data_IF_672134426860
#
_entry.id   IF_672134426860
#
_cell.length_a   1.000
_cell.length_b   1.000
_cell.length_c   1.000
_cell.angle_alpha   90.00
_cell.angle_beta   90.00
_cell.angle_gamma   90.00
#
_symmetry.space_group_name_H-M   'P 1'
#
loop_
_entity.id
_entity.type
_entity.pdbx_description
1 polymer ?
#
# COMPACT_ATOMS: atom_id res chain seq x y z
N UNK A 1 -22.79 48.63 71.96
CA UNK A 1 -23.92 47.41 72.14
C UNK A 1 -24.94 47.34 70.78
N UNK A 2 -24.87 46.11 70.43
CA UNK A 2 -26.04 45.29 69.95
C UNK A 2 -26.10 45.30 68.45
N UNK A 3 -26.09 43.98 67.96
CA UNK A 3 -26.89 42.53 67.48
C UNK A 3 -26.25 43.37 65.62
N UNK A 4 -25.74 41.97 65.04
CA UNK A 4 -26.04 40.79 64.30
C UNK A 4 -27.30 41.61 62.67
N UNK A 5 -27.17 40.96 61.91
CA UNK A 5 -27.63 40.81 60.89
C UNK A 5 -26.85 39.67 59.45
N UNK A 6 -27.68 38.41 59.04
CA UNK A 6 -27.32 37.63 58.27
C UNK A 6 -27.83 37.96 56.79
N UNK A 7 -27.14 37.80 56.23
CA UNK A 7 -27.62 37.44 54.84
C UNK A 7 -26.29 37.55 53.70
N UNK A 8 -26.01 37.26 52.45
CA UNK A 8 -26.27 35.74 52.20
C UNK A 8 -25.21 35.63 50.94
N UNK A 9 -24.97 34.27 50.59
CA UNK A 9 -23.74 33.95 49.60
C UNK A 9 -25.35 33.92 48.34
N UNK A 10 -24.67 34.13 47.13
CA UNK A 10 -24.71 33.85 45.88
C UNK A 10 -24.25 34.81 44.99
N UNK A 11 -23.44 34.24 44.16
CA UNK A 11 -22.30 34.68 43.14
C UNK A 11 -21.91 33.60 42.10
N UNK A 12 -22.88 33.31 41.37
CA UNK A 12 -22.60 32.70 40.08
C UNK A 12 -21.08 31.83 39.58
N UNK A 13 -21.14 30.31 39.65
CA UNK A 13 -20.58 29.54 39.13
C UNK A 13 -20.96 29.49 37.12
N UNK A 14 -20.01 30.41 36.24
CA UNK A 14 -20.28 30.42 35.09
C UNK A 14 -20.61 28.76 34.42
N UNK A 15 -21.73 28.16 34.65
CA UNK A 15 -21.67 27.33 33.75
C UNK A 15 -20.70 27.54 32.13
N UNK A 16 -19.38 26.95 31.81
CA UNK A 16 -19.16 27.06 30.29
C UNK A 16 -19.63 25.36 29.77
N UNK A 17 -20.77 25.45 29.17
CA UNK A 17 -21.10 24.76 28.20
C UNK A 17 -20.35 24.35 27.27
N UNK A 18 -19.61 23.31 27.33
CA UNK A 18 -18.34 22.27 26.90
C UNK A 18 -19.66 22.03 25.93
N UNK A 19 -19.58 22.19 24.61
CA UNK A 19 -19.27 22.08 23.62
C UNK A 19 -19.35 20.25 23.05
N UNK A 20 -20.05 19.39 23.69
CA UNK A 20 -19.12 18.11 23.41
C UNK A 20 -19.72 18.06 21.86
N UNK A 21 -18.26 17.87 21.11
CA UNK A 21 -17.98 17.34 19.89
C UNK A 21 -18.60 16.72 19.75
N UNK A 22 -19.74 16.53 18.66
CA UNK A 22 -20.58 14.96 18.14
C UNK A 22 -19.66 14.04 17.42
N UNK A 23 -18.97 13.54 18.31
CA UNK A 23 -18.20 12.31 17.94
C UNK A 23 -19.00 11.53 16.81
N UNK A 24 -18.27 11.90 15.79
CA UNK A 24 -19.31 11.17 14.33
C UNK A 24 -19.22 9.67 14.66
N UNK A 25 -19.69 8.62 14.35
CA UNK A 25 -20.02 7.37 14.82
C UNK A 25 -18.50 6.90 14.32
N UNK A 26 -17.82 6.30 14.80
CA UNK A 26 -16.34 5.66 14.31
C UNK A 26 -17.61 4.44 13.38
N UNK A 27 -17.14 4.10 12.11
CA UNK A 27 -17.61 2.31 11.41
C UNK A 27 -17.63 1.19 12.58
N UNK A 28 -18.94 1.02 12.55
CA UNK A 28 -19.46 -0.14 14.13
C UNK A 28 -19.34 -0.82 13.07
N UNK A 29 -19.87 -1.09 11.81
CA UNK A 29 -20.04 -2.44 11.20
C UNK A 29 -19.23 -2.67 10.06
N UNK A 30 -19.11 -4.52 9.60
CA UNK A 30 -17.89 -4.66 8.78
C UNK A 30 -18.32 -4.21 7.70
N UNK A 31 -19.37 -3.85 6.75
CA UNK A 31 -19.90 -3.20 5.72
C UNK A 31 -19.63 -1.85 5.50
N UNK A 32 -19.09 -1.02 7.36
CA UNK A 32 -18.91 0.27 6.93
C UNK A 32 -17.47 0.50 6.63
N UNK A 33 -16.61 -0.75 7.71
CA UNK A 33 -15.24 -1.24 7.19
C UNK A 33 -14.72 -1.53 6.09
N UNK A 34 -15.37 -2.03 5.14
CA UNK A 34 -14.81 -2.71 3.99
C UNK A 34 -15.32 -1.42 2.89
N UNK A 35 -16.13 -0.88 3.06
CA UNK A 35 -16.31 0.77 2.48
C UNK A 35 -14.96 1.32 2.94
N UNK A 36 -14.88 1.66 4.35
CA UNK A 36 -14.13 2.77 4.35
C UNK A 36 -12.50 2.32 3.56
N UNK A 37 -12.04 1.15 3.95
CA UNK A 37 -10.98 0.16 3.44
C UNK A 37 -11.29 0.61 1.66
N UNK A 38 -11.64 0.54 1.08
CA UNK A 38 -11.98 0.42 -0.26
C UNK A 38 -11.91 1.71 -0.94
N UNK A 39 -12.64 3.09 0.18
CA UNK A 39 -12.30 4.56 -0.48
C UNK A 39 -11.06 4.82 -0.25
N UNK A 40 -9.86 4.04 0.52
CA UNK A 40 -8.36 4.21 0.72
C UNK A 40 -7.98 4.01 -0.38
N UNK A 41 -7.88 2.14 -0.54
CA UNK A 41 -7.00 1.40 -0.69
C UNK A 41 -7.68 1.46 -2.43
N UNK A 42 -8.95 1.64 -3.01
CA UNK A 42 -9.06 1.26 -4.21
C UNK A 42 -10.41 2.36 -4.38
N UNK A 43 -11.13 2.10 -5.22
CA UNK A 43 -12.38 3.17 -5.50
C UNK A 43 -14.30 1.85 -4.87
N UNK A 44 -14.89 2.54 -4.78
CA UNK A 44 -16.43 2.02 -4.53
C UNK A 44 -17.08 1.98 -6.15
N UNK A 45 -16.49 2.41 -7.26
CA UNK A 45 -16.94 2.28 -8.69
C UNK A 45 -15.79 1.69 -9.45
N UNK A 46 -16.01 1.25 -10.70
CA UNK A 46 -14.89 0.83 -11.62
C UNK A 46 -14.06 1.56 -11.85
N UNK A 47 -13.79 3.26 -11.82
CA UNK A 47 -12.69 4.00 -12.04
C UNK A 47 -11.48 3.10 -11.91
N UNK A 48 -10.28 3.75 -12.88
CA UNK A 48 -9.26 3.24 -12.51
C UNK A 48 -8.23 3.82 -11.21
N UNK A 49 -8.03 2.95 -10.45
CA UNK A 49 -7.25 3.78 -9.25
C UNK A 49 -5.60 3.34 -9.33
N UNK A 50 -4.76 4.51 -9.70
CA UNK A 50 -3.14 4.62 -9.78
C UNK A 50 -3.27 4.73 -8.66
N UNK A 51 -1.68 3.58 -8.23
CA UNK A 51 -0.75 3.92 -6.55
C UNK A 51 0.69 3.84 -6.72
N UNK A 52 1.78 4.54 -6.19
CA UNK A 52 2.79 4.62 -6.57
C UNK A 52 3.56 4.38 -5.45
N UNK A 53 5.05 4.05 -4.97
CA UNK A 53 5.55 3.93 -3.81
C UNK A 53 7.17 4.51 -4.89
N UNK A 54 7.52 5.74 -3.84
CA UNK A 54 9.23 5.61 -4.15
C UNK A 54 9.92 5.17 -2.70
N UNK A 55 10.91 4.25 -3.01
CA UNK A 55 11.64 3.88 -1.68
C UNK A 55 12.78 3.13 -2.10
N UNK A 56 13.51 2.41 -1.24
CA UNK A 56 15.04 2.01 -1.16
C UNK A 56 15.05 0.37 -0.37
N UNK A 57 15.75 -0.27 -1.48
CA UNK A 57 15.93 -1.54 -0.41
C UNK A 57 17.31 -1.54 -0.14
N UNK A 58 17.53 -2.25 1.28
CA UNK A 58 18.49 -2.52 2.11
C UNK A 58 18.68 -3.79 2.26
N UNK A 59 20.23 -4.76 2.39
CA UNK A 59 20.27 -5.36 2.99
C UNK A 59 20.58 -5.85 3.93
N UNK A 60 19.90 -6.81 5.06
CA UNK A 60 20.04 -6.52 6.53
C UNK A 60 20.87 -7.94 6.88
N UNK A 61 21.98 -8.17 7.24
CA UNK A 61 23.06 -9.51 7.30
C UNK A 61 23.35 -9.17 8.92
N UNK A 62 23.22 -9.46 9.65
CA UNK A 62 23.36 -9.82 11.43
C UNK A 62 23.10 -8.49 11.83
N UNK A 63 21.60 -8.42 11.76
CA UNK A 63 20.63 -7.37 11.97
C UNK A 63 21.09 -5.34 11.46
N UNK A 64 22.44 -5.49 10.98
CA UNK A 64 22.99 -4.15 9.95
C UNK A 64 22.51 -4.05 8.83
N UNK A 65 22.17 -2.76 8.59
CA UNK A 65 21.85 -2.17 7.31
C UNK A 65 22.46 -1.68 6.14
N UNK A 66 22.49 -2.50 4.71
CA UNK A 66 23.32 -2.35 3.76
C UNK A 66 22.78 -1.26 2.60
N UNK A 67 22.60 -0.09 2.28
CA UNK A 67 22.09 0.07 1.29
C UNK A 67 22.03 -0.35 -0.01
N UNK A 68 21.20 -1.08 -1.18
CA UNK A 68 21.23 -1.03 -2.21
C UNK A 68 21.19 -0.71 -3.35
N UNK A 69 20.06 -0.53 -3.68
CA UNK A 69 19.32 0.37 -4.75
C UNK A 69 17.51 0.76 -4.71
N UNK A 70 17.16 1.92 -5.00
CA UNK A 70 15.96 2.34 -4.82
C UNK A 70 15.03 1.59 -5.75
N UNK A 71 13.99 1.58 -5.31
CA UNK A 71 12.71 1.40 -6.15
C UNK A 71 11.49 2.22 -6.06
N UNK A 72 10.99 2.56 -7.58
CA UNK A 72 10.12 3.13 -8.01
C UNK A 72 9.01 1.91 -8.42
N UNK A 73 7.61 2.43 -7.97
CA UNK A 73 6.56 1.40 -8.23
C UNK A 73 5.55 1.75 -8.68
N UNK A 74 4.71 1.08 -9.83
CA UNK A 74 3.18 2.06 -10.21
C UNK A 74 2.19 0.83 -10.00
N UNK A 75 0.88 0.79 -9.33
CA UNK A 75 0.09 0.28 -9.22
C UNK A 75 -0.93 0.61 -10.15
N UNK A 76 -1.81 -0.57 -11.02
CA UNK A 76 -2.94 -0.05 -11.83
C UNK A 76 -4.18 -0.91 -11.41
N UNK A 77 -5.45 -0.41 -10.81
CA UNK A 77 -6.50 -1.18 -10.50
C UNK A 77 -7.76 -0.98 -10.71
N UNK A 78 -8.48 -1.80 -11.23
CA UNK A 78 -10.09 -1.29 -11.74
C UNK A 78 -11.33 -2.55 -10.35
N UNK A 79 -12.18 -1.86 -9.66
CA UNK A 79 -12.81 -2.62 -9.03
C UNK A 79 -14.02 -2.65 -9.03
N UNK A 80 -14.96 -3.82 -9.00
CA UNK A 80 -16.55 -3.56 -9.01
C UNK A 80 -16.99 -4.54 -7.62
N UNK A 81 -17.65 -3.94 -6.90
CA UNK A 81 -18.84 -4.85 -5.70
C UNK A 81 -19.11 -6.38 -6.56
N UNK A 82 -18.95 -6.67 -5.42
CA UNK A 82 -19.58 -8.54 -5.86
C UNK A 82 -20.89 -8.87 -5.48
N UNK A 83 -21.82 -9.60 -6.30
CA UNK A 83 -23.13 -10.27 -5.46
C UNK A 83 -22.60 -10.74 -3.97
N UNK A 84 -23.36 -10.45 -2.91
CA UNK A 84 -22.69 -11.44 -1.49
C UNK A 84 -21.88 -10.18 -0.82
N UNK A 85 -21.34 -8.86 -1.30
CA UNK A 85 -20.20 -8.48 -0.52
C UNK A 85 -18.95 -8.57 -1.00
N UNK A 86 -18.38 -7.33 -1.00
CA UNK A 86 -16.35 -7.17 -1.23
C UNK A 86 -16.53 -6.78 -2.85
N UNK A 87 -15.80 -7.08 -3.01
CA UNK A 87 -15.02 -6.11 -4.38
C UNK A 87 -14.08 -7.60 -5.38
N UNK A 88 -14.64 -7.81 -6.79
CA UNK A 88 -13.57 -7.79 -7.77
C UNK A 88 -12.80 -6.84 -7.68
N UNK A 89 -11.54 -7.30 -8.26
CA UNK A 89 -10.50 -6.05 -8.72
C UNK A 89 -9.88 -7.07 -10.07
N UNK A 90 -9.36 -6.21 -10.92
CA UNK A 90 -8.23 -6.24 -11.32
C UNK A 90 -6.79 -5.47 -11.45
N UNK A 91 -5.65 -6.23 -10.99
CA UNK A 91 -4.94 -5.22 -10.98
C UNK A 91 -3.79 -4.99 -11.59
N UNK A 92 -2.43 -4.84 -11.79
CA UNK A 92 -1.35 -5.23 -12.59
C UNK A 92 -0.49 -3.81 -11.71
N UNK A 93 0.92 -4.15 -12.19
CA UNK A 93 2.63 -3.76 -11.15
C UNK A 93 3.43 -3.24 -12.04
N UNK A 94 3.83 -2.39 -12.19
CA UNK A 94 5.15 -1.79 -12.90
C UNK A 94 6.12 -1.20 -11.85
N UNK A 95 7.57 -1.95 -11.61
CA UNK A 95 8.04 -1.53 -11.27
C UNK A 95 9.20 -1.28 -11.78
N UNK A 96 10.50 -0.45 -11.55
CA UNK A 96 11.97 -0.73 -11.65
C UNK A 96 12.93 -0.02 -10.45
N UNK A 97 13.69 -0.85 -10.48
CA UNK A 97 15.17 -0.58 -9.44
C UNK A 97 16.44 0.65 -10.37
N UNK A 98 16.61 1.36 -9.24
CA UNK A 98 16.87 2.68 -9.33
C UNK A 98 18.32 2.81 -8.50
N UNK A 99 19.37 3.63 -9.14
CA UNK A 99 20.77 3.29 -8.62
C UNK A 99 20.43 4.96 -7.44
N UNK A 100 21.09 4.59 -6.63
CA UNK A 100 21.13 5.73 -4.90
C UNK A 100 21.25 6.93 -5.33
N UNK A 101 22.27 7.19 -6.05
CA UNK A 101 22.93 8.78 -6.00
C UNK A 101 22.62 9.14 -7.52
N UNK A 102 22.27 8.64 -8.56
CA UNK A 102 21.21 9.32 -9.45
C UNK A 102 19.92 9.15 -9.79
N UNK A 103 19.45 8.46 -9.26
CA UNK A 103 17.93 7.92 -9.38
C UNK A 103 17.73 7.70 -10.69
N UNK A 104 18.49 7.25 -11.59
CA UNK A 104 18.29 6.55 -12.81
C UNK A 104 17.60 5.30 -12.47
N UNK A 105 17.28 4.69 -13.69
CA UNK A 105 16.82 3.20 -13.67
C UNK A 105 17.96 2.02 -14.06
N UNK A 106 18.10 1.30 -13.06
CA UNK A 106 19.29 0.11 -13.53
C UNK A 106 19.49 -0.69 -14.74
N UNK A 107 19.98 -0.72 -15.25
CA UNK A 107 20.42 -1.99 -16.41
C UNK A 107 20.80 -2.97 -15.73
N UNK A 108 22.38 -2.59 -14.55
CA UNK A 108 23.15 -3.56 -13.98
C UNK A 108 23.64 -3.05 -12.74
N UNK A 109 23.58 -4.04 -11.82
CA UNK A 109 23.83 -3.18 -10.05
C UNK A 109 25.22 -4.16 -10.11
N UNK A 110 25.77 -2.85 -9.33
CA UNK A 110 27.08 -3.75 -8.27
C UNK A 110 27.15 -4.47 -7.04
N UNK A 111 26.65 -5.53 -6.80
CA UNK A 111 26.47 -6.21 -5.61
C UNK A 111 27.56 -5.85 -4.53
N UNK A 112 27.43 -5.00 -3.49
CA UNK A 112 28.73 -5.23 -2.62
C UNK A 112 28.54 -6.32 -1.21
N UNK A 113 27.82 -6.73 -1.55
CA UNK A 113 28.13 -8.56 -0.72
C UNK A 113 28.76 -9.24 -1.44
N UNK A 114 28.74 -9.49 -2.42
CA UNK A 114 29.51 -10.63 -3.48
C UNK A 114 30.95 -9.66 -4.11
N UNK A 115 30.33 -7.90 -4.71
CA UNK A 115 31.41 -7.59 -5.31
C UNK A 115 31.75 -8.20 -6.66
N UNK A 116 30.35 -8.28 -7.41
CA UNK A 116 29.89 -8.99 -8.70
C UNK A 116 28.93 -7.82 -9.45
N UNK A 117 28.88 -7.76 -10.25
CA UNK A 117 27.93 -6.57 -11.45
C UNK A 117 26.74 -7.89 -11.74
N UNK A 118 25.51 -7.05 -11.58
CA UNK A 118 24.21 -8.74 -11.73
C UNK A 118 23.65 -7.71 -12.71
N UNK A 119 22.62 -8.21 -14.26
CA UNK A 119 21.57 -7.42 -14.66
C UNK A 119 20.48 -7.43 -13.99
N UNK A 120 20.09 -6.13 -13.83
CA UNK A 120 18.68 -5.96 -13.04
C UNK A 120 17.44 -6.10 -13.55
N UNK A 121 16.60 -7.40 -13.57
CA UNK A 121 15.84 -7.68 -14.02
C UNK A 121 14.93 -6.60 -14.54
N UNK A 122 14.26 -6.63 -15.83
CA UNK A 122 13.06 -5.64 -16.34
C UNK A 122 11.83 -6.58 -16.52
N UNK A 123 10.49 -5.71 -16.03
CA UNK A 123 9.65 -5.89 -16.24
C UNK A 123 8.04 -6.08 -14.66
N UNK A 124 7.23 -6.12 -15.24
CA UNK A 124 6.43 -6.33 -14.52
C UNK A 124 5.74 -7.73 -14.35
N UNK A 125 4.77 -8.22 -13.40
CA UNK A 125 4.43 -9.55 -13.38
C UNK A 125 3.12 -8.86 -14.20
N UNK A 126 2.52 -10.49 -14.97
CA UNK A 126 0.80 -10.42 -15.33
C UNK A 126 0.02 -9.35 -14.58
N UNK A 127 -0.91 -9.10 -15.64
CA UNK A 127 -2.18 -8.49 -14.44
C UNK A 127 -2.97 -9.55 -13.57
N UNK A 128 -3.91 -9.46 -12.60
CA UNK A 128 -4.19 -10.51 -11.60
C UNK A 128 -5.64 -10.36 -11.04
N UNK A 129 -6.46 -10.87 -11.55
CA UNK A 129 -7.79 -10.98 -10.60
C UNK A 129 -7.56 -11.31 -9.20
N UNK A 130 -8.25 -10.24 -8.45
CA UNK A 130 -7.95 -10.42 -7.06
C UNK A 130 -9.82 -9.94 -6.07
N UNK A 131 -9.88 -10.51 -5.37
CA UNK A 131 -11.33 -10.34 -4.20
C UNK A 131 -11.07 -9.59 -3.44
N UNK A 132 -11.56 -8.53 -3.23
CA UNK A 132 -11.77 -8.01 -1.77
C UNK A 132 -12.81 -8.51 -0.74
N UNK A 133 -12.84 -9.24 0.45
CA UNK A 133 -13.75 -10.14 1.00
C UNK A 133 -14.59 -9.18 2.08
N UNK A 134 -15.58 -9.39 2.69
CA UNK A 134 -16.15 -8.55 3.87
C UNK A 134 -15.37 -8.52 4.73
N UNK A 135 -15.18 -9.38 5.77
CA UNK A 135 -13.59 -9.22 6.66
C UNK A 135 -12.07 -8.62 5.95
N UNK A 136 -11.84 -7.64 4.96
CA UNK A 136 -11.05 -7.29 4.74
C UNK A 136 -9.72 -8.07 3.65
N UNK A 137 -9.92 -9.48 3.78
CA UNK A 137 -8.86 -10.06 3.90
C UNK A 137 -8.91 -10.04 1.79
N UNK A 138 -7.42 -9.78 0.89
CA UNK A 138 -7.42 -10.14 -0.22
C UNK A 138 -7.27 -11.29 -0.46
N UNK A 139 -8.08 -12.09 -2.06
CA UNK A 139 -7.67 -13.37 -2.39
C UNK A 139 -7.32 -13.18 -3.45
N UNK A 140 -6.35 -13.98 -4.20
CA UNK A 140 -6.09 -14.04 -5.58
C UNK A 140 -6.92 -15.20 -6.15
N UNK A 141 -7.19 -14.76 -7.65
CA UNK A 141 -8.50 -15.57 -7.83
C UNK A 141 -7.72 -17.03 -8.77
N UNK A 142 -6.52 -16.71 -8.69
CA UNK A 142 -5.94 -18.08 -9.60
C UNK A 142 -5.19 -18.26 -8.44
N UNK A 143 -5.66 -19.78 -8.75
CA UNK A 143 -4.68 -20.75 -8.23
C UNK A 143 -3.87 -20.89 -8.41
N UNK A 144 -2.29 -21.10 -7.99
CA UNK A 144 -0.37 -21.80 -8.25
C UNK A 144 -0.06 -22.28 -7.60
N UNK A 145 -0.13 -23.84 -8.23
CA UNK A 145 0.67 -24.90 -7.33
C UNK A 145 2.29 -24.10 -7.06
N UNK A 146 2.14 -24.75 -5.37
CA UNK A 146 3.31 -23.96 -5.05
C UNK A 146 3.50 -22.51 -4.49
N UNK A 147 2.18 -21.78 -4.57
CA UNK A 147 2.42 -20.47 -4.02
C UNK A 147 1.38 -20.43 -2.84
N UNK A 148 2.26 -19.72 -2.16
CA UNK A 148 1.32 -19.41 -0.31
C UNK A 148 1.02 -18.24 -0.66
N UNK A 149 -0.03 -17.53 -0.29
CA UNK A 149 -0.86 -16.00 -0.16
C UNK A 149 -1.60 -15.87 1.15
N UNK A 150 -1.21 -14.76 1.99
CA UNK A 150 -1.76 -14.67 3.43
C UNK A 150 -1.67 -13.35 3.10
N UNK A 151 -3.15 -12.64 3.68
CA UNK A 151 -3.68 -11.59 3.60
C UNK A 151 -4.30 -10.85 4.83
N UNK A 152 -3.79 -10.11 5.62
CA UNK A 152 -4.63 -9.15 6.73
C UNK A 152 -4.92 -7.99 6.80
N UNK A 153 -5.61 -7.26 7.45
CA UNK A 153 -6.07 -5.96 7.59
C UNK A 153 -6.29 -5.88 8.87
N UNK A 154 -4.91 -5.03 9.67
CA UNK A 154 -4.94 -5.25 11.37
C UNK A 154 -6.41 -4.20 11.70
N UNK A 155 -6.19 -3.76 12.64
CA UNK A 155 -7.50 -3.16 13.58
C UNK A 155 -6.80 -1.06 13.09
N UNK A 156 -8.09 -1.10 12.65
CA UNK A 156 -8.22 0.46 12.03
C UNK A 156 -7.72 1.16 13.25
N UNK A 157 -6.27 2.23 12.81
CA UNK A 157 -5.76 3.40 14.08
C UNK A 157 -6.58 4.46 13.81
N UNK A 158 -6.99 5.15 15.05
CA UNK A 158 -7.18 6.26 14.89
C UNK A 158 -6.95 7.60 15.84
N UNK A 159 -6.37 8.70 15.59
CA UNK A 159 -6.09 9.81 16.27
C UNK A 159 -6.36 11.51 15.46
N UNK A 160 -7.73 11.98 16.40
CA UNK A 160 -8.00 13.15 16.34
C UNK A 160 -8.85 12.72 14.52
N UNK A 161 -8.67 13.69 13.88
CA UNK A 161 -8.82 13.18 12.57
C UNK A 161 -7.83 12.40 11.23
N UNK A 162 -7.12 11.90 11.90
CA UNK A 162 -6.50 11.02 11.08
C UNK A 162 -6.60 9.45 11.27
N UNK A 163 -6.80 8.51 10.06
CA UNK A 163 -7.13 7.22 10.32
C UNK A 163 -5.77 6.29 9.62
N UNK A 164 -5.19 5.35 9.94
CA UNK A 164 -4.29 4.48 9.32
C UNK A 164 -5.17 2.98 9.52
N UNK A 165 -4.47 2.52 8.56
CA UNK A 165 -5.06 0.93 8.09
C UNK A 165 -4.23 0.08 7.51
N UNK A 166 -3.38 -0.73 8.19
CA UNK A 166 -2.15 -1.36 8.29
C UNK A 166 -2.71 -2.80 7.60
N UNK A 167 -2.02 -2.65 6.53
CA UNK A 167 -2.12 -4.25 5.32
C UNK A 167 -0.91 -5.26 5.85
N UNK A 168 -1.01 -6.08 6.14
CA UNK A 168 0.41 -7.28 6.26
C UNK A 168 -0.34 -8.70 4.96
N UNK A 169 0.93 -8.50 3.87
CA UNK A 169 0.94 -10.06 2.81
C UNK A 169 2.03 -10.94 3.29
N UNK A 170 1.64 -11.73 3.40
CA UNK A 170 3.21 -12.91 3.39
C UNK A 170 2.70 -13.70 2.21
N UNK A 171 3.64 -14.00 1.60
CA UNK A 171 4.21 -15.24 0.05
C UNK A 171 5.01 -15.55 0.16
N UNK A 172 5.19 -16.99 -0.16
CA UNK A 172 5.79 -17.67 -0.16
C UNK A 172 5.27 -18.51 -1.21
N UNK A 173 6.89 -18.53 -2.41
CA UNK A 173 7.04 -19.74 -3.86
C UNK A 173 8.01 -20.36 -3.77
N UNK A 174 7.41 -21.37 -4.32
CA UNK A 174 8.70 -22.15 -4.16
C UNK A 174 9.40 -22.57 -5.81
N UNK A 175 10.52 -22.00 -5.88
CA UNK A 175 11.21 -21.68 -7.15
C UNK A 175 11.97 -22.68 -7.40
N UNK A 176 12.01 -23.71 -8.61
CA UNK A 176 12.48 -24.93 -9.02
C UNK A 176 14.34 -24.46 -8.71
N UNK A 177 14.71 -25.99 -8.17
CA UNK A 177 16.23 -25.23 -7.81
C UNK A 177 16.38 -24.83 -6.35
N UNK A 178 15.79 -24.03 -5.91
CA UNK A 178 16.07 -23.90 -4.86
C UNK A 178 15.68 -24.61 -3.64
N UNK A 179 16.36 -24.33 -2.33
CA UNK A 179 16.08 -25.69 -1.25
C UNK A 179 15.29 -24.71 -0.42
N UNK A 180 15.01 -23.30 -0.36
CA UNK A 180 14.14 -22.80 0.49
C UNK A 180 12.89 -21.60 -0.58
N UNK A 181 11.69 -21.84 -0.49
CA UNK A 181 10.66 -20.87 -0.58
C UNK A 181 11.06 -19.91 -0.68
N UNK A 182 11.09 -18.98 -1.73
CA UNK A 182 11.09 -17.42 -1.93
C UNK A 182 10.27 -16.60 -1.18
N UNK A 183 9.80 -15.69 -0.36
CA UNK A 183 9.38 -14.93 0.54
C UNK A 183 9.32 -13.87 0.35
N UNK A 184 7.90 -13.33 0.25
CA UNK A 184 7.64 -11.77 -0.27
C UNK A 184 7.06 -11.48 0.97
N UNK A 185 7.46 -10.81 1.99
CA UNK A 185 6.62 -10.47 3.12
C UNK A 185 6.50 -9.17 2.78
N UNK A 186 5.35 -7.90 3.05
CA UNK A 186 5.07 -6.88 2.92
C UNK A 186 4.17 -6.06 4.10
N UNK A 187 4.28 -5.32 4.55
CA UNK A 187 3.40 -4.41 5.26
C UNK A 187 3.11 -2.64 5.05
N UNK A 188 2.22 -2.67 4.52
CA UNK A 188 1.57 -1.38 3.65
C UNK A 188 0.42 -0.51 5.14
N UNK A 189 1.20 0.86 5.10
CA UNK A 189 0.16 1.75 6.08
C UNK A 189 -0.69 2.39 5.12
N UNK A 190 -1.90 2.40 4.66
CA UNK A 190 -2.24 3.59 4.33
C UNK A 190 -3.14 4.73 5.50
N UNK A 191 -3.61 5.86 4.99
CA UNK A 191 -3.38 6.77 5.40
C UNK A 191 -4.26 7.81 5.19
N UNK A 192 -5.32 8.47 5.34
CA UNK A 192 -6.27 9.75 5.06
C UNK A 192 -7.23 10.36 6.41
N UNK A 193 -7.23 11.18 6.00
CA UNK A 193 -8.17 12.13 6.96
C UNK A 193 -9.67 11.65 6.94
N UNK A 194 -9.92 11.61 8.53
CA UNK A 194 -11.70 11.38 8.75
C UNK A 194 -12.87 11.74 7.85
N UNK A 195 -12.19 13.51 7.96
CA UNK A 195 -12.91 14.37 7.30
C UNK A 195 -13.18 13.88 5.48
N UNK A 196 -12.22 13.53 5.22
CA UNK A 196 -12.26 12.83 3.74
C UNK A 196 -13.54 12.11 3.56
N UNK A 197 -13.37 11.08 4.61
CA UNK A 197 -14.31 10.03 4.80
C UNK A 197 -15.67 10.57 5.16
N UNK A 198 -16.18 11.18 5.58
CA UNK A 198 -17.33 11.65 5.84
C UNK A 198 -18.70 12.09 4.71
N UNK A 199 -17.97 12.30 3.77
CA UNK A 199 -18.94 12.76 2.13
C UNK A 199 -19.35 11.12 1.38
N UNK A 200 -20.36 11.87 0.43
CA UNK A 200 -20.35 10.61 -0.25
C UNK A 200 -19.54 10.18 -1.54
N UNK A 201 -17.98 10.49 -1.41
CA UNK A 201 -16.91 10.24 -2.49
C UNK A 201 -17.04 9.02 -2.43
N UNK A 202 -16.89 8.65 -3.90
CA UNK A 202 -16.32 6.95 -4.33
C UNK A 202 -15.08 6.40 -3.41
N UNK A 203 -14.36 7.13 -3.28
CA UNK A 203 -12.69 7.27 -3.66
C UNK A 203 -12.50 8.39 -2.34
N UNK A 204 -11.28 8.51 -1.37
CA UNK A 204 -10.44 9.57 -1.11
C UNK A 204 -9.48 9.96 -1.48
N UNK A 205 -8.54 10.97 -1.22
CA UNK A 205 -6.65 10.65 -0.59
C UNK A 205 -6.40 10.14 -0.11
N UNK A 206 -5.01 9.17 -0.55
CA UNK A 206 -4.70 8.24 0.32
C UNK A 206 -3.22 7.99 0.58
N UNK A 207 -2.75 8.94 1.72
CA UNK A 207 -1.16 8.48 1.60
C UNK A 207 -0.83 6.84 1.87
N UNK A 208 0.69 6.62 1.71
CA UNK A 208 1.13 4.84 1.84
C UNK A 208 2.10 5.23 2.18
N UNK A 209 2.51 4.10 2.92
CA UNK A 209 3.64 3.84 3.70
C UNK A 209 4.19 2.00 3.31
N UNK A 210 5.37 1.80 2.86
CA UNK A 210 5.48 0.62 2.19
C UNK A 210 6.67 0.13 2.47
N UNK A 211 6.72 -1.27 4.13
CA UNK A 211 7.58 -2.16 4.13
C UNK A 211 8.01 -3.21 4.06
N UNK A 212 8.80 -3.64 3.49
CA UNK A 212 9.20 -5.12 2.57
C UNK A 212 10.09 -5.86 3.52
N UNK A 213 9.73 -7.50 3.88
CA UNK A 213 10.70 -7.63 4.28
C UNK A 213 10.97 -9.47 3.63
N UNK A 214 12.13 -9.12 2.30
CA UNK A 214 12.15 -10.18 1.24
C UNK A 214 12.93 -11.05 1.41
N UNK A 215 13.26 -12.08 1.11
CA UNK A 215 14.27 -13.35 0.58
C UNK A 215 15.13 -12.29 0.04
N UNK A 216 16.46 -12.69 -0.68
CA UNK A 216 17.43 -12.20 -1.53
C UNK A 216 16.52 -12.77 -2.80
N UNK A 217 16.41 -11.45 -3.52
CA UNK A 217 15.92 -11.76 -4.80
C UNK A 217 16.78 -12.52 -5.25
N UNK A 218 16.55 -13.50 -6.15
CA UNK A 218 17.56 -14.64 -7.24
C UNK A 218 18.60 -13.84 -8.04
N UNK A 219 18.23 -12.97 -8.71
CA UNK A 219 19.22 -12.21 -9.64
C UNK A 219 20.32 -11.70 -8.84
N UNK A 220 20.13 -11.02 -7.44
CA UNK A 220 21.42 -10.48 -6.56
C UNK A 220 22.35 -11.60 -6.14
N UNK A 221 22.06 -12.77 -6.44
CA UNK A 221 23.27 -13.88 -6.69
C UNK A 221 23.75 -14.27 -5.12
N UNK A 222 23.14 -14.10 -4.38
CA UNK A 222 23.24 -14.18 -2.86
C UNK A 222 23.51 -15.29 -2.52
N UNK A 223 23.34 -16.59 -3.15
CA UNK A 223 23.53 -18.42 -2.81
C UNK A 223 22.69 -18.28 -1.85
N UNK A 224 23.72 -19.11 -0.46
CA UNK A 224 23.18 -19.30 0.70
C UNK A 224 23.38 -18.14 1.81
N UNK A 225 23.97 -17.06 1.27
CA UNK A 225 23.83 -15.86 2.48
C UNK A 225 23.21 -15.68 3.42
N UNK A 226 23.23 -15.65 4.48
CA UNK A 226 22.23 -15.46 5.70
C UNK A 226 22.01 -13.56 5.24
N UNK A 227 20.95 -13.37 5.99
CA UNK A 227 20.06 -12.08 5.64
C UNK A 227 18.98 -12.19 4.67
N UNK A 228 18.28 -10.76 4.47
CA UNK A 228 17.38 -10.66 3.55
C UNK A 228 17.40 -9.21 2.99
N UNK A 229 16.56 -8.96 2.50
CA UNK A 229 16.04 -7.23 2.01
C UNK A 229 14.85 -6.33 2.86
N UNK A 230 15.36 -5.34 3.49
CA UNK A 230 14.38 -4.48 4.08
C UNK A 230 14.10 -3.44 2.66
N UNK A 231 13.16 -3.17 2.76
CA UNK A 231 12.13 -2.12 1.64
C UNK A 231 11.93 -1.34 2.31
N UNK A 232 11.72 -0.23 2.47
CA UNK A 232 11.10 0.76 2.71
C UNK A 232 10.76 2.07 1.82
N UNK A 233 9.52 2.34 1.65
CA UNK A 233 9.29 4.03 0.78
C UNK A 233 7.66 4.44 0.99
N UNK A 234 7.40 5.44 1.03
CA UNK A 234 6.24 6.31 0.80
C UNK A 234 5.98 6.21 -0.54
N UNK A 235 4.49 6.81 -0.86
CA UNK A 235 3.63 6.70 -1.95
C UNK A 235 2.03 7.40 -1.56
N UNK A 236 0.91 7.22 -2.92
CA UNK A 236 0.09 7.69 -2.81
C UNK A 236 -1.12 6.57 -2.99
N UNK A 237 -2.27 6.35 -3.35
CA UNK A 237 -3.43 5.56 -3.91
C UNK A 237 -3.92 6.94 -4.59
N UNK A 238 -4.57 6.44 -5.87
CA UNK A 238 -5.72 7.93 -6.39
C UNK A 238 -4.92 8.89 -6.76
N UNK A 239 -3.42 8.34 -7.28
CA UNK A 239 -2.71 9.57 -8.20
C UNK A 239 -2.98 9.76 -9.55
N UNK A 240 -2.82 11.21 -9.99
CA UNK A 240 -3.16 11.20 -11.75
C UNK A 240 -1.89 10.23 -12.53
N UNK A 241 -1.73 9.93 -13.19
CA UNK A 241 -0.49 9.16 -13.84
C UNK A 241 0.33 10.24 -14.15
N UNK A 242 0.44 11.74 -14.53
CA UNK A 242 1.52 12.67 -14.86
C UNK A 242 2.31 12.78 -13.06
N UNK A 243 1.75 12.50 -12.16
CA UNK A 243 1.94 12.52 -10.51
C UNK A 243 3.03 11.50 -9.89
N UNK A 244 3.28 10.33 -11.19
CA UNK A 244 3.75 9.58 -10.58
C UNK A 244 5.84 9.84 -10.64
N UNK A 245 6.52 9.03 -9.72
CA UNK A 245 7.48 8.96 -9.68
C UNK A 245 8.37 9.53 -10.92
N UNK A 246 9.33 10.72 -11.05
CA UNK A 246 9.91 11.11 -12.30
C UNK A 246 10.79 9.95 -12.94
N UNK A 247 11.19 9.21 -12.34
CA UNK A 247 11.95 7.95 -12.84
C UNK A 247 11.18 7.13 -13.28
N UNK A 248 9.72 6.77 -12.31
CA UNK A 248 8.83 5.65 -13.57
C UNK A 248 8.57 6.31 -14.37
N UNK A 249 7.91 7.47 -14.55
CA UNK A 249 7.69 8.14 -15.56
C UNK A 249 8.67 8.34 -16.96
N UNK A 250 9.83 8.62 -16.77
CA UNK A 250 11.21 8.17 -17.75
C UNK A 250 11.02 7.07 -18.13
N UNK A 251 11.12 6.09 -17.71
CA UNK A 251 11.67 4.84 -18.02
C UNK A 251 10.80 3.92 -18.84
N UNK A 252 9.23 4.51 -18.24
CA UNK A 252 7.91 3.92 -18.43
C UNK A 252 7.70 4.71 -20.10
N UNK A 253 8.02 5.74 -20.67
CA UNK A 253 8.28 5.91 -21.90
C UNK A 253 9.22 5.49 -22.74
N UNK A 254 10.60 5.28 -22.35
CA UNK A 254 11.12 4.32 -23.13
C UNK A 254 10.67 3.24 -23.18
N UNK A 255 10.07 2.32 -21.76
CA UNK A 255 10.19 0.98 -22.34
C UNK A 255 8.49 0.26 -22.64
N UNK A 256 7.72 0.95 -22.31
CA UNK A 256 6.03 0.83 -22.34
C UNK A 256 5.41 2.51 -22.28
N UNK A 257 5.49 2.74 -23.76
CA UNK A 257 5.39 4.01 -24.13
C UNK A 257 3.53 3.97 -24.30
N UNK A 258 3.28 3.02 -24.60
CA UNK A 258 1.68 2.40 -24.97
C UNK A 258 1.04 2.83 -23.43
N UNK A 259 1.61 2.77 -22.27
CA UNK A 259 0.67 3.07 -21.17
C UNK A 259 -0.01 4.87 -20.70
N UNK A 260 0.84 5.48 -21.45
CA UNK A 260 0.76 6.85 -21.49
C UNK A 260 -0.44 6.82 -22.32
N UNK A 261 -0.85 6.44 -23.51
CA UNK A 261 -2.27 6.20 -24.10
C UNK A 261 -3.69 5.89 -23.83
N UNK A 262 -3.26 4.82 -22.61
CA UNK A 262 -4.23 4.12 -22.32
C UNK A 262 -4.04 3.43 -21.24
N UNK A 263 -3.85 4.12 -20.14
CA UNK A 263 -3.29 3.10 -18.82
C UNK A 263 -3.99 1.81 -18.23
N UNK A 264 -5.27 1.57 -18.12
CA UNK A 264 -6.79 0.73 -18.24
C UNK A 264 -6.47 -0.54 -19.10
N UNK A 265 -5.81 -0.24 -20.36
CA UNK A 265 -5.78 -1.42 -21.74
C UNK A 265 -5.12 -2.40 -20.84
N UNK A 266 -4.43 -2.18 -20.24
CA UNK A 266 -3.41 -3.39 -19.48
C UNK A 266 -3.83 -4.45 -18.40
N UNK A 267 -5.41 -3.77 -17.86
CA UNK A 267 -6.34 -4.94 -17.46
C UNK A 267 -6.89 -5.67 -17.59
N UNK A 268 -7.48 -4.67 -19.21
CA UNK A 268 -8.95 -5.31 -19.67
C UNK A 268 -9.11 -6.79 -20.58
N UNK A 269 -7.85 -7.49 -20.59
CA UNK A 269 -8.25 -9.05 -20.99
C UNK A 269 -8.46 -9.47 -20.02
N UNK A 270 -8.59 -9.29 -18.18
CA UNK A 270 -8.91 -10.03 -17.38
C UNK A 270 -10.12 -9.34 -16.89
N UNK A 271 -10.41 -7.73 -17.40
CA UNK A 271 -11.78 -7.21 -16.80
C UNK A 271 -12.61 -7.21 -17.99
N UNK A 272 -12.54 -7.32 -18.58
CA UNK A 272 -13.86 -7.68 -19.66
C UNK A 272 -14.35 -9.11 -19.26
N UNK A 273 -13.54 -10.22 -19.03
CA UNK A 273 -14.21 -11.32 -19.02
C UNK A 273 -14.64 -11.77 -17.17
N UNK A 274 -15.01 -10.57 -17.43
CA UNK A 274 -16.08 -10.60 -15.69
C UNK A 274 -17.37 -10.24 -15.89
#
# INVERSE_FOLDING_TARGET
>A
MTNIGRRGAIGLIGAAASLAATRAPAATGEADRLRTYMRMRGALDDRLVIGWIDGRYSGIVDGEPTPLYGVVAATFARHRARPGGGFEAVTWELAFFTDLATGKVLSDFRNPYTGETVTVPAGGQPAAKIAFLPDLSLKIMREMPGFAFDHQVLPFVTSGDDLWITEVTRTAAQIPGQPRPFRYNETTILHARRSDLAGPAKRVPCQTTFNGVVSWRPWLMMGDRPGHLLGVGAGVYGAKLEALPPAWLAATRERRPELFKDPAAVLEPLWSKS
#
